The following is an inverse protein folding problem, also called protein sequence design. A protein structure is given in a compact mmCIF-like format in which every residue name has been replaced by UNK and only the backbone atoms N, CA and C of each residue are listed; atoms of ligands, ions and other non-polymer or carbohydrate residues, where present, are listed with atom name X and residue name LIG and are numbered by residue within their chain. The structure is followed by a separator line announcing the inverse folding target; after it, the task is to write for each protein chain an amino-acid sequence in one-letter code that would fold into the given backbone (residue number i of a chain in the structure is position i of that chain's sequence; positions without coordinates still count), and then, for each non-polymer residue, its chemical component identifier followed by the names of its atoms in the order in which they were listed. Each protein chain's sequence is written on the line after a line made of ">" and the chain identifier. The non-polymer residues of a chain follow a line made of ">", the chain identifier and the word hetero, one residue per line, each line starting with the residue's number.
data_IF_383008733990
#
_entry.id   IF_383008733990
#
_cell.length_a   1.000
_cell.length_b   1.000
_cell.length_c   1.000
_cell.angle_alpha   90.00
_cell.angle_beta   90.00
_cell.angle_gamma   90.00
#
_symmetry.space_group_name_H-M   'P 1'
#
loop_
_entity.id
_entity.type
_entity.pdbx_description
1 polymer ?
#
# COMPACT_ATOMS: atom_id res chain seq x y z
N UNK A 1 -7.84 10.50 36.17
CA UNK A 1 -7.20 11.77 35.49
C UNK A 1 -6.36 11.45 34.68
N UNK A 2 -7.02 10.48 33.52
CA UNK A 2 -5.91 10.35 32.23
C UNK A 2 -7.03 9.59 31.07
N UNK A 3 -8.01 10.60 31.02
CA UNK A 3 -8.83 10.93 30.04
C UNK A 3 -8.98 11.99 29.13
N UNK A 4 -8.22 13.20 29.58
CA UNK A 4 -8.38 14.40 28.69
C UNK A 4 -7.25 15.11 27.66
N UNK A 5 -6.59 14.03 27.21
CA UNK A 5 -5.49 14.75 26.47
C UNK A 5 -5.41 13.68 24.95
N UNK A 6 -6.72 13.73 24.38
CA UNK A 6 -6.77 13.36 23.14
C UNK A 6 -6.85 14.59 22.49
N UNK A 7 -5.71 15.47 22.64
CA UNK A 7 -6.30 16.67 21.74
C UNK A 7 -6.62 16.01 20.26
N UNK A 8 -7.68 16.67 19.96
CA UNK A 8 -8.30 15.92 18.33
C UNK A 8 -7.46 17.33 17.30
N UNK A 9 -6.68 15.92 16.69
CA UNK A 9 -5.33 16.43 16.15
C UNK A 9 -6.19 16.30 14.63
N UNK A 10 -5.54 18.11 14.01
CA UNK A 10 -5.73 18.32 12.99
C UNK A 10 -6.09 17.60 11.84
N UNK A 11 -7.28 17.64 11.30
CA UNK A 11 -7.87 16.61 9.92
C UNK A 11 -6.81 16.54 9.20
N UNK A 12 -6.13 14.89 9.17
CA UNK A 12 -5.11 14.60 8.45
C UNK A 12 -5.34 13.79 7.14
N UNK A 13 -5.13 14.61 5.86
CA UNK A 13 -6.00 14.84 4.63
C UNK A 13 -5.89 12.89 4.29
N UNK A 14 -4.97 11.78 4.77
CA UNK A 14 -4.60 10.76 5.05
C UNK A 14 -5.57 9.52 5.66
N UNK A 15 -6.24 10.55 6.50
CA UNK A 15 -7.07 9.68 7.29
C UNK A 15 -8.52 8.72 6.47
N UNK A 16 -9.06 9.19 6.16
CA UNK A 16 -9.88 8.45 5.03
C UNK A 16 -9.74 7.01 4.05
N UNK A 17 -8.56 8.00 3.69
CA UNK A 17 -7.49 6.25 2.88
C UNK A 17 -7.44 5.71 4.00
N UNK A 18 -6.68 5.50 4.98
CA UNK A 18 -6.11 4.43 5.63
C UNK A 18 -6.93 3.71 5.86
N UNK A 19 -8.18 4.57 6.61
CA UNK A 19 -9.15 4.13 7.05
C UNK A 19 -10.38 3.12 6.45
N UNK A 20 -10.29 3.08 5.11
CA UNK A 20 -11.30 3.20 4.26
C UNK A 20 -11.76 1.25 5.20
N UNK A 21 -13.14 1.13 5.14
CA UNK A 21 -13.37 0.00 5.43
C UNK A 21 -13.14 -2.00 3.91
N UNK A 22 -13.16 -1.01 2.85
CA UNK A 22 -12.33 -2.43 1.98
C UNK A 22 -10.89 -2.84 2.12
N UNK A 23 -10.03 -1.68 2.63
CA UNK A 23 -8.65 -2.25 3.08
C UNK A 23 -8.61 -3.07 4.00
N UNK A 24 -8.04 -4.69 3.59
CA UNK A 24 -7.41 -5.32 4.61
C UNK A 24 -6.97 -5.00 6.02
N UNK A 25 -7.59 -5.07 7.45
CA UNK A 25 -7.15 -4.51 8.67
C UNK A 25 -5.41 -4.22 8.68
N UNK A 26 -4.78 -5.73 8.06
CA UNK A 26 -3.22 -5.47 8.48
C UNK A 26 -2.72 -4.52 7.31
N UNK A 27 -3.21 -4.62 6.31
CA UNK A 27 -3.01 -3.43 5.16
C UNK A 27 -2.67 -1.88 5.88
N UNK A 28 -4.00 -1.26 6.28
CA UNK A 28 -4.11 -0.43 7.11
C UNK A 28 -3.46 -0.27 8.11
N UNK A 29 -3.13 -1.38 8.40
CA UNK A 29 -2.03 -0.67 10.22
C UNK A 29 -0.58 -0.44 9.63
N UNK A 30 0.10 -1.23 8.48
CA UNK A 30 1.10 -1.37 7.48
C UNK A 30 1.24 0.06 6.96
N UNK A 31 0.27 0.30 6.45
CA UNK A 31 0.25 1.59 5.50
C UNK A 31 0.31 3.18 6.65
N UNK A 32 -0.47 2.53 8.02
CA UNK A 32 -0.43 3.77 8.64
C UNK A 32 1.05 3.93 9.42
N UNK A 33 1.83 3.00 9.29
CA UNK A 33 3.03 2.90 9.85
C UNK A 33 4.24 3.74 9.15
N UNK A 34 3.25 2.81 7.81
CA UNK A 34 4.39 3.42 6.52
C UNK A 34 4.19 5.48 6.31
N UNK A 35 3.61 5.77 6.37
CA UNK A 35 3.03 7.12 6.60
C UNK A 35 3.47 7.97 7.71
N UNK A 36 3.97 7.53 8.88
CA UNK A 36 4.37 7.88 10.03
C UNK A 36 5.90 7.69 9.83
N UNK A 37 6.37 6.72 8.88
CA UNK A 37 8.08 6.84 8.95
C UNK A 37 8.06 5.45 9.81
N UNK A 38 7.60 4.91 10.79
CA UNK A 38 7.71 4.00 11.57
C UNK A 38 7.82 2.63 11.77
N UNK A 39 8.22 2.52 10.09
CA UNK A 39 8.71 1.19 9.84
C UNK A 39 9.68 0.94 10.24
N UNK A 40 10.49 -0.15 10.66
CA UNK A 40 12.29 -0.56 10.93
C UNK A 40 12.57 -0.85 9.30
N UNK A 41 12.72 -0.02 8.78
CA UNK A 41 13.42 -0.31 7.73
C UNK A 41 15.25 0.09 7.77
N UNK A 42 15.43 -0.76 6.78
CA UNK A 42 17.38 -0.89 7.54
C UNK A 42 17.61 0.39 7.86
N UNK A 43 17.76 1.83 6.86
CA UNK A 43 18.23 2.91 7.45
C UNK A 43 17.87 3.35 8.57
N UNK A 44 16.77 3.08 8.58
CA UNK A 44 15.88 3.50 10.39
C UNK A 44 16.52 2.95 11.34
N UNK A 45 17.21 1.34 11.29
CA UNK A 45 17.62 0.56 12.36
C UNK A 45 19.07 0.81 12.42
N UNK A 46 19.85 0.91 11.29
CA UNK A 46 21.28 1.55 11.55
C UNK A 46 21.72 2.70 12.11
N UNK A 47 20.37 3.70 12.02
CA UNK A 47 20.57 5.03 12.78
C UNK A 47 20.56 4.59 14.39
N UNK A 48 19.88 3.95 14.56
CA UNK A 48 19.61 2.89 15.80
C UNK A 48 20.85 1.99 16.21
N UNK A 49 21.82 1.83 15.65
CA UNK A 49 23.00 0.94 16.27
C UNK A 49 22.32 -0.35 16.09
N UNK A 50 21.32 -0.93 15.46
CA UNK A 50 21.09 -2.24 15.62
C UNK A 50 21.17 -2.70 14.19
N UNK A 51 21.39 -2.60 13.21
CA UNK A 51 21.51 -3.02 11.75
C UNK A 51 23.16 -2.40 11.41
N UNK A 52 23.49 -3.33 11.13
CA UNK A 52 25.03 -2.56 9.71
C UNK A 52 25.00 -2.59 8.85
N UNK A 53 24.28 -3.20 8.16
CA UNK A 53 23.40 -3.10 6.63
C UNK A 53 22.66 -2.17 6.73
N UNK A 54 22.72 -0.62 5.90
CA UNK A 54 21.20 0.04 5.45
C UNK A 54 20.79 -0.11 4.10
N UNK A 55 21.45 -1.03 3.50
CA UNK A 55 21.10 -1.50 2.11
C UNK A 55 19.88 -1.80 2.08
N UNK A 56 19.21 -1.40 0.88
CA UNK A 56 17.58 -2.43 0.64
C UNK A 56 17.67 -3.86 0.65
N UNK A 57 17.04 -4.82 1.69
CA UNK A 57 17.03 -6.07 1.16
C UNK A 57 16.96 -6.58 -0.27
N UNK A 58 15.80 -6.28 -0.59
CA UNK A 58 14.95 -6.81 -1.83
C UNK A 58 16.32 -6.31 -3.31
N UNK A 59 16.39 -5.02 -3.58
CA UNK A 59 17.20 -4.55 -4.58
C UNK A 59 18.71 -4.67 -4.28
N UNK A 60 19.16 -4.57 -3.18
CA UNK A 60 20.39 -4.39 -2.58
C UNK A 60 21.35 -3.47 -3.31
N UNK A 61 20.62 -2.24 -3.82
CA UNK A 61 21.66 -1.35 -4.36
C UNK A 61 21.75 -0.15 -3.80
N UNK A 62 20.30 0.60 -3.50
CA UNK A 62 20.02 2.25 -2.50
C UNK A 62 19.62 1.78 -1.45
N UNK A 63 19.69 2.61 -0.39
CA UNK A 63 19.81 2.57 1.45
C UNK A 63 17.88 2.51 1.49
N UNK A 64 17.63 1.32 2.17
CA UNK A 64 16.54 1.21 2.83
C UNK A 64 15.67 2.41 3.45
N UNK A 65 14.94 2.98 2.75
CA UNK A 65 14.04 3.94 3.33
C UNK A 65 12.87 3.89 2.99
N UNK A 66 11.68 4.43 3.45
CA UNK A 66 10.58 3.94 3.34
C UNK A 66 10.24 4.80 1.54
N UNK A 67 10.43 6.14 1.24
CA UNK A 67 10.83 6.24 0.05
C UNK A 67 10.99 5.50 -1.11
N UNK A 68 12.42 4.64 -0.76
CA UNK A 68 12.70 4.14 -1.92
C UNK A 68 12.65 2.06 -1.46
N UNK A 69 11.49 2.17 -0.81
CA UNK A 69 11.35 0.47 -0.72
C UNK A 69 9.87 0.48 -1.42
N UNK A 70 9.03 1.73 -1.22
CA UNK A 70 8.24 1.45 -1.94
C UNK A 70 7.65 1.81 -2.79
N UNK A 71 8.58 3.27 -3.21
CA UNK A 71 7.99 4.24 -4.34
C UNK A 71 9.76 4.25 -5.63
N UNK A 72 10.83 3.80 -5.32
CA UNK A 72 11.98 4.34 -5.95
C UNK A 72 12.39 2.35 -6.66
N UNK A 73 12.18 1.67 -5.55
CA UNK A 73 13.02 0.12 -5.66
C UNK A 73 12.56 -0.24 -6.99
N UNK A 74 13.33 -0.88 -7.79
CA UNK A 74 12.75 -1.55 -9.17
C UNK A 74 11.68 -2.57 -8.84
N UNK A 75 11.66 -3.52 -8.33
CA UNK A 75 10.60 -4.47 -7.23
C UNK A 75 9.08 -3.94 -7.63
N UNK A 76 9.60 -3.07 -6.30
CA UNK A 76 8.12 -2.09 -5.64
C UNK A 76 7.44 -1.10 -7.29
N UNK A 77 8.32 -0.85 -7.63
CA UNK A 77 7.47 0.09 -8.94
C UNK A 77 7.14 -0.90 -9.89
N UNK A 78 7.68 -1.90 -10.41
CA UNK A 78 7.04 -2.90 -11.50
C UNK A 78 6.21 -3.97 -10.57
N UNK A 79 5.69 -4.47 -9.47
CA UNK A 79 4.83 -4.49 -9.11
C UNK A 79 3.26 -3.41 -8.69
N UNK A 80 3.72 -2.19 -8.91
CA UNK A 80 2.72 -1.24 -8.70
C UNK A 80 2.43 -0.96 -9.99
N UNK A 81 3.01 -0.77 -11.25
CA UNK A 81 2.90 -0.71 -12.33
C UNK A 81 2.33 -1.65 -12.66
N UNK A 82 2.18 -2.88 -12.33
CA UNK A 82 1.48 -4.44 -12.91
C UNK A 82 -0.21 -4.37 -12.04
N UNK A 83 -0.36 -3.98 -10.76
CA UNK A 83 -1.24 -3.69 -9.51
C UNK A 83 -2.06 -2.40 -10.50
N UNK A 84 -1.67 -1.22 -11.00
CA UNK A 84 -2.40 -0.31 -11.68
C UNK A 84 -2.98 -0.43 -13.42
N UNK A 85 -2.30 -1.15 -14.15
CA UNK A 85 -2.68 -2.24 -15.25
C UNK A 85 -3.48 -2.52 -14.91
N UNK A 86 -3.64 -3.71 -13.62
CA UNK A 86 -4.87 -4.45 -13.71
C UNK A 86 -6.43 -4.02 -13.56
N UNK A 87 -5.73 -2.64 -12.71
CA UNK A 87 -7.08 -2.04 -12.47
C UNK A 87 -7.51 -0.88 -13.87
N UNK A 88 -6.90 -0.82 -14.95
CA UNK A 88 -7.59 -0.21 -16.17
C UNK A 88 -6.62 1.25 -16.07
N UNK A 89 -5.98 1.77 -14.59
CA UNK A 89 -5.35 2.49 -14.79
C UNK A 89 -4.32 3.50 -15.46
N UNK A 90 -4.32 4.42 -15.21
CA UNK A 90 -3.07 5.66 -16.03
C UNK A 90 -1.95 6.12 -15.11
N UNK A 91 -0.41 5.79 -15.72
CA UNK A 91 0.46 5.80 -14.59
C UNK A 91 0.46 6.33 -13.68
N UNK A 92 0.94 6.78 -12.57
CA UNK A 92 1.00 7.38 -11.24
C UNK A 92 2.80 7.96 -11.73
N UNK A 93 2.70 9.41 -10.98
CA UNK A 93 4.01 9.40 -10.27
C UNK A 93 4.90 8.75 -9.00
N UNK A 94 5.94 8.66 -9.01
CA UNK A 94 6.46 8.41 -7.33
C UNK A 94 5.64 8.74 -6.11
N UNK A 95 5.96 8.23 -5.50
CA UNK A 95 6.05 8.79 -3.81
C UNK A 95 4.64 8.40 -2.83
N UNK A 96 4.28 8.02 -1.86
CA UNK A 96 2.97 7.42 -1.26
C UNK A 96 1.90 8.83 -1.28
N UNK A 97 2.18 10.04 -1.11
CA UNK A 97 1.48 11.32 -1.37
C UNK A 97 0.99 11.60 -2.71
N UNK A 98 1.56 10.88 -3.69
CA UNK A 98 1.77 11.49 -5.32
C UNK A 98 0.35 10.11 -5.70
N UNK A 99 0.41 9.18 -4.78
CA UNK A 99 -0.28 7.88 -5.36
C UNK A 99 -1.49 8.06 -4.50
N UNK A 100 -1.77 8.59 -3.17
CA UNK A 100 -3.02 8.87 -2.99
C UNK A 100 -3.65 10.12 -3.42
N UNK A 101 -3.14 10.87 -3.78
CA UNK A 101 -3.79 11.96 -4.60
C UNK A 101 -4.10 11.83 -5.83
N UNK A 102 -3.55 10.77 -6.75
CA UNK A 102 -3.76 10.22 -8.09
C UNK A 102 -5.22 9.78 -7.87
N UNK A 103 -5.08 8.23 -6.79
CA UNK A 103 -6.26 8.03 -6.27
C UNK A 103 -7.45 8.71 -6.17
N UNK A 104 -7.34 10.09 -5.82
CA UNK A 104 -8.73 10.74 -5.40
C UNK A 104 -8.85 11.40 -6.53
N UNK A 105 -7.94 11.82 -7.39
CA UNK A 105 -8.41 12.01 -8.77
C UNK A 105 -8.76 11.60 -10.07
N UNK A 106 -8.58 10.32 -10.20
CA UNK A 106 -8.34 9.49 -11.28
C UNK A 106 -9.98 8.34 -11.31
N UNK A 107 -10.48 8.31 -10.09
CA UNK A 107 -11.25 7.46 -10.08
C UNK A 107 -12.89 8.12 -9.66
N UNK A 108 -13.98 7.79 -10.53
CA UNK A 108 -15.15 8.35 -11.03
C UNK A 108 -15.70 8.47 -10.04
N UNK A 109 -15.95 7.43 -9.15
CA UNK A 109 -17.16 6.78 -8.37
C UNK A 109 -15.90 6.79 -6.77
N UNK A 110 -16.54 7.01 -5.76
CA UNK A 110 -15.94 6.94 -4.15
C UNK A 110 -16.21 5.53 -4.22
N UNK A 111 -16.79 4.37 -4.91
CA UNK A 111 -16.33 3.18 -4.58
C UNK A 111 -15.39 2.74 -5.77
N UNK A 112 -15.40 3.23 -6.78
CA UNK A 112 -13.45 2.56 -7.18
C UNK A 112 -12.61 3.56 -6.87
N UNK A 113 -12.87 4.82 -6.30
CA UNK A 113 -11.76 5.02 -5.44
C UNK A 113 -11.07 4.20 -3.83
N UNK A 114 -12.24 4.05 -3.75
CA UNK A 114 -11.74 2.84 -2.46
C UNK A 114 -11.22 1.48 -2.93
N UNK A 115 -11.83 1.38 -3.97
CA UNK A 115 -10.86 -0.42 -4.60
C UNK A 115 -9.72 -0.06 -4.89
N UNK A 116 -9.50 1.10 -5.88
CA UNK A 116 -7.80 1.61 -5.95
C UNK A 116 -7.11 1.72 -5.06
N UNK A 117 -7.37 2.44 -3.99
CA UNK A 117 -6.72 2.84 -3.00
C UNK A 117 -6.18 1.68 -2.06
N UNK A 118 -7.38 0.49 -2.58
CA UNK A 118 -7.41 -0.32 -1.49
C UNK A 118 -6.28 -1.21 -2.15
N UNK A 119 -6.37 -1.74 -3.51
CA UNK A 119 -5.26 -2.53 -4.72
C UNK A 119 -4.18 -1.74 -4.02
N UNK A 120 -4.14 -0.63 -4.47
CA UNK A 120 -2.75 0.28 -5.12
C UNK A 120 -2.17 0.56 -3.49
N UNK A 121 -2.28 1.78 -3.01
CA UNK A 121 -1.55 2.35 -1.92
C UNK A 121 -1.35 1.20 -0.06
N UNK A 122 -2.55 0.58 -0.18
CA UNK A 122 -2.92 -0.27 1.15
C UNK A 122 -2.08 -1.91 0.65
N UNK A 123 -2.61 -2.44 -0.22
CA UNK A 123 -2.14 -3.72 -0.64
C UNK A 123 -0.53 -3.94 -1.29
N UNK A 124 -0.26 -2.97 -1.64
CA UNK A 124 1.25 -3.04 -2.32
C UNK A 124 2.24 -2.75 -1.35
N UNK A 125 1.85 -1.70 -0.34
CA UNK A 125 2.80 -1.45 0.60
C UNK A 125 2.68 -2.66 1.42
N UNK A 126 1.67 -2.97 2.13
CA UNK A 126 1.55 -4.03 2.76
C UNK A 126 2.70 -5.41 2.12
N UNK A 127 2.28 -5.91 0.52
CA UNK A 127 3.02 -7.23 0.10
C UNK A 127 4.23 -6.73 -0.07
N UNK A 128 4.58 -5.27 -0.08
CA UNK A 128 6.29 -5.10 -0.30
C UNK A 128 6.92 -5.52 0.95
N UNK A 129 6.55 -4.48 1.44
CA UNK A 129 6.71 -5.13 3.10
C UNK A 129 6.98 -6.65 3.98
N UNK A 130 6.25 -7.61 3.35
CA UNK A 130 6.09 -8.90 3.93
C UNK A 130 7.46 -9.29 2.92
N UNK A 131 7.25 -8.67 1.53
CA UNK A 131 8.11 -9.77 0.64
C UNK A 131 9.76 -8.95 1.22
N UNK A 132 9.87 -7.88 1.72
CA UNK A 132 10.90 -7.35 2.40
C UNK A 132 11.65 -8.05 3.63
N UNK A 133 10.61 -8.16 4.48
CA UNK A 133 11.02 -9.05 5.39
C UNK A 133 10.74 -10.62 5.44
N UNK A 134 10.38 -11.45 4.27
CA UNK A 134 10.82 -12.37 3.68
C UNK A 134 12.08 -12.51 3.32
N UNK A 135 12.55 -11.62 2.61
CA UNK A 135 14.32 -11.55 2.10
C UNK A 135 15.03 -11.59 3.25
N UNK A 136 14.81 -10.83 4.46
CA UNK A 136 15.66 -10.94 5.49
C UNK A 136 15.60 -12.46 6.34
N UNK A 137 14.39 -12.53 6.28
CA UNK A 137 13.95 -14.15 7.14
C UNK A 137 14.71 -15.44 6.38
N UNK A 138 13.90 -14.84 5.54
CA UNK A 138 13.57 -16.57 4.61
C UNK A 138 14.65 -16.68 3.10
N UNK A 139 15.54 -15.41 3.15
CA UNK A 139 16.53 -15.33 1.66
C UNK A 139 15.58 -15.43 0.33
N UNK A 140 14.12 -15.13 0.27
CA UNK A 140 13.52 -15.07 -0.40
C UNK A 140 12.83 -14.24 -0.80
N UNK A 141 12.35 -13.67 -2.57
CA UNK A 141 11.75 -12.46 -2.74
C UNK A 141 10.77 -12.93 -3.57
N UNK A 142 9.68 -13.09 -3.31
CA UNK A 142 8.32 -13.23 -3.92
C UNK A 142 8.20 -12.66 -5.47
N UNK A 143 8.05 -13.42 -6.70
CA UNK A 143 8.16 -12.75 -7.89
C UNK A 143 7.02 -12.07 -7.90
N UNK A 144 7.54 -10.84 -9.02
CA UNK A 144 6.54 -9.55 -9.03
C UNK A 144 4.78 -10.09 -9.49
N UNK A 145 5.45 -11.09 -10.26
CA UNK A 145 3.77 -12.10 -11.13
C UNK A 145 2.84 -12.79 -9.76
N UNK A 146 4.01 -13.18 -8.95
CA UNK A 146 3.22 -14.14 -7.17
C UNK A 146 2.57 -12.98 -6.35
N UNK A 147 3.42 -12.01 -6.23
CA UNK A 147 2.87 -10.74 -5.41
C UNK A 147 1.61 -9.99 -5.88
N UNK A 148 1.80 -9.72 -7.18
CA UNK A 148 0.36 -9.23 -8.16
C UNK A 148 -0.77 -10.20 -7.80
N UNK A 149 -0.65 -11.53 -7.74
CA UNK A 149 -1.89 -12.60 -8.04
C UNK A 149 -2.49 -12.03 -6.75
N UNK A 150 -1.18 -12.49 -5.81
CA UNK A 150 -1.97 -12.61 -4.37
C UNK A 150 -2.76 -10.82 -3.83
N UNK A 151 -2.31 -9.81 -4.23
CA UNK A 151 -2.97 -8.47 -4.62
C UNK A 151 -4.06 -9.00 -4.68
N UNK A 152 -4.18 -8.99 -6.24
CA UNK A 152 -5.36 -9.48 -7.05
C UNK A 152 -6.76 -10.37 -6.33
N UNK A 153 -6.36 -10.85 -5.52
CA UNK A 153 -6.91 -12.79 -4.79
C UNK A 153 -7.45 -11.42 -3.36
N UNK A 154 -6.48 -11.36 -2.85
CA UNK A 154 -7.17 -10.28 -1.67
C UNK A 154 -8.10 -9.53 -2.04
N UNK A 155 -7.82 -8.67 -2.72
CA UNK A 155 -8.36 -7.13 -3.02
C UNK A 155 -9.85 -7.68 -3.46
N UNK A 156 -9.98 -8.80 -4.70
CA UNK A 156 -11.26 -9.09 -4.99
C UNK A 156 -12.31 -9.82 -4.09
N UNK A 157 -11.37 -10.77 -3.66
CA UNK A 157 -11.89 -11.40 -2.15
C UNK A 157 -12.66 -10.39 -0.87
N UNK A 158 -11.89 -9.61 -0.63
CA UNK A 158 -12.63 -8.56 0.13
C UNK A 158 -13.31 -7.83 0.04
N UNK A 159 -13.17 -7.33 -1.12
CA UNK A 159 -13.99 -6.32 -1.88
C UNK A 159 -16.24 -7.11 -2.35
N UNK A 160 -16.00 -8.32 -2.54
CA UNK A 160 -16.83 -9.26 -3.00
C UNK A 160 -17.78 -9.54 -2.01
N UNK A 161 -16.65 -9.32 -0.68
CA UNK A 161 -17.74 -10.06 0.62
C UNK A 161 -18.11 -8.54 1.44
N UNK A 162 -17.80 -7.63 0.84
CA UNK A 162 -18.18 -6.11 1.72
C UNK A 162 -19.06 -5.33 0.75
N UNK A 163 -19.38 -6.06 -0.66
CA UNK A 163 -19.92 -5.15 -1.27
C UNK A 163 -21.22 -4.30 -0.64
N UNK A 164 -21.57 -3.20 -1.07
CA UNK A 164 -22.75 -3.00 -0.91
C UNK A 164 -23.85 -2.94 -1.48
N UNK A 165 -25.35 -3.26 -1.66
CA UNK A 165 -26.13 -3.60 -2.49
C UNK A 165 -26.60 -1.59 -3.23
N UNK A 166 -25.74 -0.61 -2.84
CA UNK A 166 -25.87 0.90 -3.18
C UNK A 166 -24.83 1.19 -4.02
N UNK A 167 -24.08 0.15 -4.35
CA UNK A 167 -22.97 0.21 -5.16
C UNK A 167 -23.75 0.50 -6.66
N UNK A 168 -23.57 1.40 -7.71
CA UNK A 168 -23.76 1.34 -8.86
C UNK A 168 -23.71 -0.15 -9.99
N UNK A 169 -24.56 -0.45 -11.25
CA UNK A 169 -24.61 -1.25 -12.09
C UNK A 169 -23.53 -1.40 -12.42
N UNK A 170 -23.06 -0.21 -12.62
CA UNK A 170 -21.43 0.32 -13.61
C UNK A 170 -20.37 -0.19 -12.83
N UNK A 171 -20.41 0.35 -11.29
CA UNK A 171 -19.35 0.25 -10.75
C UNK A 171 -19.23 -1.42 -10.27
N UNK A 172 -19.89 -2.01 -10.44
CA UNK A 172 -20.48 -3.75 -10.35
C UNK A 172 -19.56 -4.13 -11.67
N UNK A 173 -19.97 -3.63 -12.31
CA UNK A 173 -19.68 -4.33 -14.17
C UNK A 173 -18.42 -3.92 -14.39
N UNK A 174 -17.95 -2.79 -14.00
CA UNK A 174 -16.26 -2.60 -14.07
C UNK A 174 -15.71 -3.83 -12.27
N UNK A 175 -16.08 -3.78 -11.77
CA UNK A 175 -15.02 -4.39 -10.08
C UNK A 175 -15.67 -6.27 -10.62
N UNK A 176 -16.38 -6.72 -11.32
CA UNK A 176 -16.14 -7.81 -11.71
C UNK A 176 -15.32 -7.73 -13.14
N UNK A 177 -15.34 -7.34 -13.95
CA UNK A 177 -14.10 -7.22 -15.15
C UNK A 177 -12.82 -7.35 -14.98
N UNK A 178 -12.34 -6.48 -13.58
CA UNK A 178 -10.96 -7.10 -12.80
C UNK A 178 -10.72 -8.28 -12.63
#
# INVERSE_FOLDING_TARGET
>A
MYLNNLSQGDKVQWHGYIWNRLSIPNYRFIIWLATLDKLKTRFRLHRMGIATDCSCPICGIQLETVAHLFFECTYSVECGTAVMKWLAFSHCKSGLNALLRWVHRTASSEFRRRVAYTATAAAIVYHVWKARNSCIWQLQVPSIQKLVKDIQGDVKYRVQHLISKKVSSSDLLWFHSL
#
